data_IF_009947113224
#
_entry.id   IF_009947113224
#
_cell.length_a   1.000
_cell.length_b   1.000
_cell.length_c   1.000
_cell.angle_alpha   90.00
_cell.angle_beta   90.00
_cell.angle_gamma   90.00
#
_symmetry.space_group_name_H-M   'P 1'
#
loop_
_entity.id
_entity.type
_entity.pdbx_description
1 polymer ?
#
# COMPACT_ATOMS: atom_id res chain seq x y z
N UNK A 1 52.09 -69.15 0.03
CA UNK A 1 50.93 -68.25 -0.47
C UNK A 1 49.79 -67.70 -0.12
N UNK A 2 49.90 -66.54 -0.60
CA UNK A 2 48.85 -65.35 0.11
C UNK A 2 48.82 -64.56 0.32
N UNK A 3 48.87 -63.37 -0.62
CA UNK A 3 48.97 -62.01 -1.16
C UNK A 3 48.46 -61.41 -2.07
N UNK A 4 47.55 -61.41 -2.40
CA UNK A 4 47.10 -60.93 -4.23
C UNK A 4 45.43 -61.18 -4.19
N UNK A 5 45.03 -61.16 -3.24
CA UNK A 5 43.44 -61.17 -3.22
C UNK A 5 42.76 -59.87 -2.80
N UNK A 6 43.34 -59.48 -1.92
CA UNK A 6 43.01 -58.01 -1.48
C UNK A 6 42.47 -56.53 -2.15
N UNK A 7 43.49 -56.68 -3.02
CA UNK A 7 43.78 -55.29 -3.35
C UNK A 7 43.01 -55.23 -4.92
N UNK A 8 42.66 -56.31 -5.56
CA UNK A 8 41.66 -56.23 -6.62
C UNK A 8 40.21 -56.45 -6.31
N UNK A 9 39.49 -56.76 -5.48
CA UNK A 9 38.40 -56.44 -5.15
C UNK A 9 38.13 -55.16 -4.56
N UNK A 10 39.15 -54.43 -4.13
CA UNK A 10 39.04 -52.95 -4.15
C UNK A 10 38.84 -51.47 -5.22
N UNK A 11 39.52 -52.07 -6.09
CA UNK A 11 39.93 -51.50 -7.24
C UNK A 11 38.62 -51.96 -7.74
N UNK A 12 37.97 -53.13 -7.83
CA UNK A 12 36.45 -53.36 -9.02
C UNK A 12 35.50 -52.36 -8.19
N UNK A 13 35.14 -52.12 -6.83
CA UNK A 13 34.58 -51.32 -6.45
C UNK A 13 34.48 -49.74 -6.31
N UNK A 14 35.53 -49.16 -6.58
CA UNK A 14 36.50 -47.99 -6.97
C UNK A 14 35.33 -48.07 -8.28
N UNK A 15 36.11 -48.81 -9.46
CA UNK A 15 35.12 -48.57 -10.79
C UNK A 15 33.94 -48.87 -10.98
N UNK A 16 33.52 -49.67 -10.15
CA UNK A 16 31.85 -49.62 -10.00
C UNK A 16 30.95 -48.32 -9.61
N UNK A 17 31.47 -47.76 -8.71
CA UNK A 17 31.13 -46.80 -7.98
C UNK A 17 31.05 -45.35 -9.11
N UNK A 18 32.77 -45.55 -9.75
CA UNK A 18 32.99 -44.10 -10.63
C UNK A 18 31.80 -44.39 -12.27
N UNK A 19 31.67 -45.80 -12.62
CA UNK A 19 30.58 -46.15 -13.29
C UNK A 19 28.93 -45.49 -13.35
N UNK A 20 28.81 -46.38 -12.05
CA UNK A 20 27.39 -45.61 -11.62
C UNK A 20 27.13 -44.17 -11.22
N UNK A 21 28.55 -43.26 -10.53
CA UNK A 21 28.58 -41.52 -10.55
C UNK A 21 28.17 -40.96 -11.83
N UNK A 22 29.12 -41.40 -12.28
CA UNK A 22 29.41 -41.00 -14.43
C UNK A 22 27.77 -41.48 -15.17
N UNK A 23 27.04 -42.64 -14.84
CA UNK A 23 26.07 -42.96 -15.94
C UNK A 23 24.25 -41.87 -14.88
N UNK A 24 24.33 -41.61 -13.39
CA UNK A 24 23.96 -40.77 -12.58
C UNK A 24 24.51 -39.27 -13.40
N UNK A 25 25.59 -38.90 -13.53
CA UNK A 25 25.95 -37.68 -13.82
C UNK A 25 25.12 -37.33 -15.33
N UNK A 26 25.22 -38.46 -16.60
CA UNK A 26 24.59 -38.67 -17.80
C UNK A 26 23.40 -38.42 -17.76
N UNK A 27 22.17 -39.22 -17.00
CA UNK A 27 21.01 -39.36 -16.49
C UNK A 27 20.40 -37.91 -16.28
N UNK A 28 21.29 -37.30 -15.09
CA UNK A 28 20.99 -36.00 -14.64
C UNK A 28 21.23 -34.40 -15.78
N UNK A 29 21.95 -34.52 -16.58
CA UNK A 29 22.38 -33.95 -17.80
C UNK A 29 21.19 -34.20 -18.98
N UNK A 30 20.97 -35.56 -19.28
CA UNK A 30 19.59 -35.67 -20.00
C UNK A 30 18.37 -35.39 -19.77
N UNK A 31 18.49 -35.15 -18.08
CA UNK A 31 17.30 -34.85 -17.89
C UNK A 31 16.78 -33.03 -17.88
N UNK A 32 17.97 -32.43 -17.85
CA UNK A 32 18.17 -31.20 -17.85
C UNK A 32 18.12 -30.73 -19.36
N UNK A 33 18.91 -31.59 -20.43
CA UNK A 33 18.59 -31.42 -21.97
C UNK A 33 16.96 -31.47 -22.29
N UNK A 34 16.22 -32.15 -21.76
CA UNK A 34 14.90 -32.40 -21.92
C UNK A 34 14.23 -31.48 -21.48
N UNK A 35 14.44 -30.40 -20.37
CA UNK A 35 13.90 -29.18 -19.85
C UNK A 35 14.02 -27.93 -20.85
N UNK A 36 15.61 -27.94 -21.66
CA UNK A 36 15.56 -27.19 -22.32
C UNK A 36 14.84 -26.91 -23.67
N UNK A 37 14.57 -28.02 -24.74
CA UNK A 37 13.60 -28.10 -25.66
C UNK A 37 11.93 -28.55 -25.19
N UNK A 38 11.37 -27.48 -24.56
CA UNK A 38 9.70 -26.73 -24.87
C UNK A 38 9.88 -25.78 -25.49
N UNK A 39 10.59 -25.39 -26.66
CA UNK A 39 10.45 -24.87 -27.88
C UNK A 39 9.59 -25.05 -28.61
N UNK A 40 8.59 -24.87 -29.59
CA UNK A 40 8.24 -25.13 -30.24
C UNK A 40 8.60 -25.67 -31.76
N UNK A 41 8.76 -26.78 -32.41
CA UNK A 41 9.15 -27.07 -33.62
C UNK A 41 8.14 -26.69 -34.58
N UNK A 42 7.09 -26.24 -34.06
CA UNK A 42 5.77 -25.87 -34.91
C UNK A 42 6.03 -23.97 -35.49
N UNK A 43 6.75 -22.99 -34.42
CA UNK A 43 6.71 -21.52 -34.82
C UNK A 43 5.04 -20.70 -34.40
N UNK A 44 4.65 -21.64 -33.46
CA UNK A 44 3.19 -21.00 -32.96
C UNK A 44 3.40 -21.00 -31.44
N UNK A 45 2.89 -19.22 -31.34
CA UNK A 45 3.29 -18.85 -30.28
C UNK A 45 2.83 -19.93 -28.98
N UNK A 46 3.14 -19.56 -27.87
CA UNK A 46 2.90 -20.13 -26.51
C UNK A 46 2.75 -19.15 -25.69
N UNK A 47 1.27 -19.49 -25.06
CA UNK A 47 1.11 -18.13 -24.09
C UNK A 47 1.33 -18.24 -22.97
N UNK A 48 1.77 -19.84 -22.31
CA UNK A 48 1.77 -20.29 -21.24
C UNK A 48 3.73 -20.57 -20.92
N UNK A 49 4.57 -19.65 -22.29
CA UNK A 49 6.00 -20.51 -22.00
C UNK A 49 6.36 -18.59 -22.07
N UNK A 50 7.13 -18.36 -20.89
CA UNK A 50 7.13 -16.99 -20.89
C UNK A 50 9.06 -16.98 -21.47
N UNK A 51 9.01 -15.83 -22.48
CA UNK A 51 10.32 -15.89 -23.24
C UNK A 51 10.81 -14.82 -22.15
N UNK A 52 12.16 -15.23 -21.53
CA UNK A 52 12.71 -14.66 -20.42
C UNK A 52 13.74 -13.86 -21.06
N UNK A 53 14.13 -13.79 -22.23
CA UNK A 53 14.81 -12.92 -22.88
C UNK A 53 14.60 -11.48 -23.46
N UNK A 54 13.37 -11.87 -24.18
CA UNK A 54 12.40 -10.86 -24.40
C UNK A 54 11.00 -10.26 -23.54
N UNK A 55 10.77 -10.38 -22.72
CA UNK A 55 9.47 -10.52 -21.70
C UNK A 55 8.54 -9.53 -22.21
N UNK A 56 9.16 -7.82 -22.45
CA UNK A 56 8.00 -7.29 -22.85
C UNK A 56 7.78 -7.77 -24.39
N UNK A 57 8.02 -8.24 -25.18
CA UNK A 57 8.02 -8.46 -26.31
C UNK A 57 6.82 -9.51 -26.26
N UNK A 58 7.34 -10.58 -25.22
CA UNK A 58 6.38 -11.75 -25.16
C UNK A 58 4.81 -11.65 -24.66
N UNK A 59 4.81 -10.71 -23.56
CA UNK A 59 3.65 -10.04 -22.72
C UNK A 59 2.50 -9.59 -24.13
N UNK A 60 3.32 -8.51 -24.83
CA UNK A 60 2.45 -8.34 -25.64
C UNK A 60 1.83 -9.18 -26.64
N UNK A 61 2.44 -10.30 -27.32
CA UNK A 61 2.22 -10.98 -27.87
C UNK A 61 1.11 -11.87 -27.16
N UNK A 62 1.05 -12.48 -26.20
CA UNK A 62 0.22 -12.89 -25.30
C UNK A 62 -1.07 -12.46 -24.93
N UNK A 63 -1.07 -11.13 -25.22
CA UNK A 63 -2.44 -10.42 -24.64
C UNK A 63 -3.05 -9.85 -25.96
N UNK A 64 -2.49 -10.05 -27.45
CA UNK A 64 -3.29 -10.07 -28.70
C UNK A 64 -3.91 -11.83 -28.53
N UNK A 65 -3.04 -12.41 -28.32
CA UNK A 65 -3.57 -13.94 -28.35
C UNK A 65 -4.90 -14.25 -27.01
N UNK A 66 -4.58 -13.41 -26.10
CA UNK A 66 -5.88 -13.80 -25.34
C UNK A 66 -7.05 -12.95 -25.47
N UNK A 67 -6.77 -11.62 -26.59
CA UNK A 67 -8.14 -10.94 -27.16
C UNK A 67 -8.64 -11.44 -28.53
N UNK A 68 -7.64 -12.19 -29.16
CA UNK A 68 -8.04 -13.11 -30.43
C UNK A 68 -9.01 -14.47 -29.55
N UNK A 69 -8.64 -15.08 -28.82
CA UNK A 69 -9.98 -16.13 -27.96
C UNK A 69 -11.09 -15.47 -28.16
N UNK A 70 -10.79 -14.83 -26.83
CA UNK A 70 -12.19 -13.89 -26.25
C UNK A 70 -13.11 -13.03 -27.77
N UNK A 71 -12.55 -13.14 -28.88
CA UNK A 71 -13.11 -12.54 -30.22
C UNK A 71 -13.76 -13.61 -30.90
N UNK A 72 -12.89 -15.17 -30.70
CA UNK A 72 -13.59 -15.87 -31.36
C UNK A 72 -14.57 -16.86 -30.38
N UNK A 73 -14.83 -16.68 -29.40
CA UNK A 73 -15.58 -17.59 -28.16
C UNK A 73 -16.72 -16.33 -28.76
N UNK A 74 -17.57 -15.32 -29.40
CA UNK A 74 -18.11 -14.57 -29.49
C UNK A 74 -18.58 -14.29 -30.90
N UNK A 75 -18.79 -15.51 -31.72
CA UNK A 75 -19.19 -15.39 -32.69
C UNK A 75 -20.22 -14.75 -33.38
N UNK A 76 -20.53 -14.27 -34.59
CA UNK A 76 -21.86 -13.34 -34.90
C UNK A 76 -23.29 -14.22 -35.07
N UNK A 77 -23.96 -13.42 -34.11
CA UNK A 77 -25.66 -14.15 -33.73
C UNK A 77 -26.13 -14.17 -35.16
N UNK A 78 -26.62 -15.06 -36.00
CA UNK A 78 -28.12 -14.97 -36.00
C UNK A 78 -29.46 -15.67 -35.54
N UNK A 79 -30.55 -14.93 -35.29
CA UNK A 79 -31.81 -14.55 -34.88
C UNK A 79 -32.05 -15.81 -34.10
N UNK A 80 -33.01 -15.96 -33.28
CA UNK A 80 -34.17 -16.42 -32.93
C UNK A 80 -34.19 -17.65 -32.00
N UNK A 81 -34.44 -17.60 -30.27
CA UNK A 81 -35.10 -18.12 -30.09
C UNK A 81 -34.63 -18.10 -27.91
N UNK A 82 -35.52 -17.00 -27.43
CA UNK A 82 -35.32 -16.63 -25.53
C UNK A 82 -34.68 -17.58 -25.19
N UNK A 83 -33.45 -17.61 -24.92
CA UNK A 83 -32.49 -18.76 -23.60
C UNK A 83 -32.72 -17.59 -22.69
N UNK A 84 -33.78 -17.81 -21.47
CA UNK A 84 -33.74 -17.81 -20.05
C UNK A 84 -31.92 -17.33 -19.81
N UNK A 85 -32.31 -16.39 -18.96
CA UNK A 85 -30.67 -16.32 -18.68
C UNK A 85 -29.71 -16.92 -18.08
N UNK A 86 -28.22 -17.15 -18.31
CA UNK A 86 -27.43 -18.07 -17.45
C UNK A 86 -27.62 -17.19 -15.83
N UNK A 87 -28.30 -18.26 -14.98
CA UNK A 87 -28.16 -17.65 -13.75
C UNK A 87 -26.86 -17.03 -13.35
N UNK A 88 -27.03 -16.24 -12.68
CA UNK A 88 -26.35 -15.19 -12.24
C UNK A 88 -25.05 -16.22 -11.58
N UNK A 89 -24.21 -16.28 -11.79
CA UNK A 89 -23.00 -16.69 -10.81
C UNK A 89 -22.73 -15.25 -9.71
N UNK A 90 -22.94 -15.63 -8.47
CA UNK A 90 -23.22 -15.02 -7.33
C UNK A 90 -21.88 -14.10 -7.42
N UNK A 91 -22.39 -13.04 -7.54
CA UNK A 91 -21.38 -12.03 -7.50
C UNK A 91 -20.65 -11.57 -5.86
N UNK A 92 -19.58 -12.16 -5.82
CA UNK A 92 -18.71 -11.98 -5.08
C UNK A 92 -18.88 -11.24 -4.16
N UNK A 93 -19.35 -11.20 -3.03
CA UNK A 93 -20.26 -9.66 -2.46
C UNK A 93 -19.01 -8.72 -2.27
N UNK A 94 -18.95 -7.48 -2.97
CA UNK A 94 -17.80 -6.87 -2.87
C UNK A 94 -16.95 -6.68 -1.54
N UNK A 95 -15.23 -6.73 -1.54
CA UNK A 95 -14.85 -6.87 -0.74
C UNK A 95 -14.86 -5.18 -0.60
N UNK A 96 -14.62 -5.26 0.93
CA UNK A 96 -14.62 -4.55 2.03
C UNK A 96 -13.36 -3.90 2.39
N UNK A 97 -13.00 -2.65 2.75
CA UNK A 97 -12.11 -2.48 3.60
C UNK A 97 -12.53 -3.09 4.97
N UNK A 98 -11.13 -3.54 5.63
CA UNK A 98 -11.38 -4.26 7.38
C UNK A 98 -11.68 -2.88 8.28
N UNK A 99 -11.53 -1.65 8.03
CA UNK A 99 -11.79 -0.96 9.08
C UNK A 99 -12.92 0.28 7.92
N UNK A 100 -13.93 0.01 7.48
CA UNK A 100 -14.73 0.89 6.40
C UNK A 100 -15.33 2.17 7.40
N UNK A 101 -14.90 2.25 8.38
CA UNK A 101 -15.93 3.11 9.43
C UNK A 101 -14.07 4.88 9.38
N UNK A 102 -13.10 4.10 8.82
CA UNK A 102 -12.01 5.39 8.25
C UNK A 102 -12.42 5.48 7.25
N UNK A 103 -12.79 5.44 6.55
CA UNK A 103 -12.82 6.25 4.69
C UNK A 103 -14.35 6.20 4.81
N UNK A 104 -14.51 7.16 4.27
CA UNK A 104 -15.84 8.17 3.45
C UNK A 104 -15.71 8.14 2.25
N UNK A 105 -16.59 7.49 0.94
CA UNK A 105 -16.57 7.77 -0.12
C UNK A 105 -17.74 8.59 -0.61
N UNK A 106 -16.76 9.42 -1.56
CA UNK A 106 -17.39 10.69 -2.23
C UNK A 106 -19.10 10.88 -2.62
N UNK A 107 -19.67 9.64 -3.22
CA UNK A 107 -20.60 9.15 -3.67
C UNK A 107 -21.43 9.27 -2.30
N UNK A 108 -21.04 9.31 -1.11
CA UNK A 108 -21.91 8.79 0.02
C UNK A 108 -21.66 9.78 1.29
N UNK A 109 -21.30 10.81 1.06
CA UNK A 109 -20.91 12.28 1.71
C UNK A 109 -22.49 12.60 2.70
N UNK A 110 -22.48 11.64 3.62
CA UNK A 110 -23.32 11.93 4.78
C UNK A 110 -23.64 12.63 5.83
N UNK A 111 -24.04 14.23 5.78
CA UNK A 111 -23.40 15.17 6.34
C UNK A 111 -23.85 14.79 8.30
N UNK A 112 -23.90 13.73 8.21
CA UNK A 112 -23.94 13.07 10.29
C UNK A 112 -22.06 13.05 10.17
N UNK A 113 -21.63 14.17 10.69
CA UNK A 113 -20.35 14.69 11.10
C UNK A 113 -20.08 16.20 10.69
N UNK A 114 -18.67 16.48 11.28
CA UNK A 114 -18.50 18.05 11.28
C UNK A 114 -17.45 17.53 9.98
N UNK A 115 -17.74 17.93 8.85
CA UNK A 115 -16.96 18.05 8.24
C UNK A 115 -15.83 19.05 8.08
N UNK A 116 -14.40 18.56 7.99
CA UNK A 116 -13.50 19.55 8.15
C UNK A 116 -12.48 19.76 6.85
N UNK A 117 -12.04 20.87 6.20
CA UNK A 117 -11.68 21.60 4.99
C UNK A 117 -10.20 21.47 5.97
N UNK A 118 -9.16 21.17 5.40
CA UNK A 118 -7.50 20.91 5.74
C UNK A 118 -6.89 21.76 4.67
N UNK A 119 -7.68 21.91 3.49
CA UNK A 119 -6.37 23.24 2.66
C UNK A 119 -6.14 24.07 3.30
N UNK A 120 -5.71 25.55 2.45
CA UNK A 120 -5.26 26.76 3.17
C UNK A 120 -6.78 27.22 2.74
N UNK A 121 -6.38 28.71 3.58
CA UNK A 121 -7.59 29.64 3.93
C UNK A 121 -8.16 30.02 2.70
N UNK A 122 -7.26 30.13 1.64
CA UNK A 122 -7.74 30.76 0.53
C UNK A 122 -8.46 29.62 -0.21
N UNK A 123 -8.11 28.66 -0.59
CA UNK A 123 -8.68 27.65 -1.16
C UNK A 123 -10.14 27.30 -0.35
N UNK A 124 -10.11 27.10 1.06
CA UNK A 124 -11.58 26.77 1.28
C UNK A 124 -12.60 28.42 1.15
N UNK A 125 -11.63 29.74 0.90
CA UNK A 125 -12.47 30.98 0.83
C UNK A 125 -13.01 30.82 -0.79
N UNK A 126 -12.20 30.35 -1.43
CA UNK A 126 -12.59 30.03 -2.84
C UNK A 126 -13.39 28.98 -3.27
N UNK A 127 -13.70 28.06 -2.68
CA UNK A 127 -15.13 27.00 -2.54
C UNK A 127 -14.68 25.98 -1.54
N UNK A 128 -15.66 25.61 -0.90
CA UNK A 128 -15.62 24.52 0.32
C UNK A 128 -16.49 23.33 0.14
N UNK A 129 -16.60 22.16 0.69
CA UNK A 129 -17.71 21.23 1.10
C UNK A 129 -19.03 22.72 1.36
N UNK A 130 -20.35 22.23 1.12
CA UNK A 130 -21.25 23.00 2.17
C UNK A 130 -21.02 22.49 3.63
N UNK A 131 -21.07 23.73 4.90
CA UNK A 131 -21.04 23.61 5.95
C UNK A 131 -19.39 23.09 6.27
N UNK A 132 -18.82 22.89 5.76
CA UNK A 132 -16.72 22.32 5.84
C UNK A 132 -16.75 23.85 7.19
N UNK A 133 -15.87 23.20 8.02
CA UNK A 133 -14.91 24.11 8.57
C UNK A 133 -13.96 23.64 8.39
N UNK A 134 -12.94 24.94 8.45
CA UNK A 134 -11.09 25.10 8.21
C UNK A 134 -9.97 24.83 8.82
N UNK A 135 -9.49 23.82 9.20
CA UNK A 135 -8.07 24.48 9.98
C UNK A 135 -7.07 23.35 8.77
N UNK A 136 -6.46 24.82 8.61
CA UNK A 136 -4.86 24.40 7.86
C UNK A 136 -3.87 23.38 7.95
N UNK A 137 -3.80 22.30 7.64
CA UNK A 137 -2.83 21.49 7.95
C UNK A 137 -1.40 22.15 8.24
N UNK A 138 -1.06 22.63 7.53
CA UNK A 138 0.43 23.35 7.62
C UNK A 138 0.42 24.06 9.22
N UNK A 139 -0.15 25.18 9.17
CA UNK A 139 -0.68 25.92 10.68
C UNK A 139 -0.34 25.29 11.96
N UNK A 140 -0.56 23.37 11.64
CA UNK A 140 -0.36 22.75 12.89
C UNK A 140 1.32 22.54 13.14
N UNK A 141 2.04 22.87 12.35
CA UNK A 141 3.73 22.35 11.92
C UNK A 141 4.57 23.13 12.86
N UNK A 142 5.35 22.98 13.52
CA UNK A 142 6.70 23.43 13.93
C UNK A 142 7.63 22.54 13.52
N UNK A 143 8.68 23.57 12.17
CA UNK A 143 9.89 22.62 11.94
C UNK A 143 9.61 21.48 11.15
N UNK A 144 8.35 21.24 10.68
CA UNK A 144 7.86 19.94 9.60
C UNK A 144 6.89 18.84 10.63
N UNK A 145 7.38 19.38 11.76
CA UNK A 145 7.00 18.00 13.22
C UNK A 145 5.39 18.98 13.39
N UNK A 146 4.67 17.95 13.72
CA UNK A 146 3.50 18.32 14.47
C UNK A 146 3.24 18.49 15.33
N UNK A 147 2.47 19.74 15.99
CA UNK A 147 2.97 20.92 17.28
C UNK A 147 1.36 19.89 18.06
N UNK A 148 1.16 19.29 18.74
CA UNK A 148 -0.16 19.35 19.38
C UNK A 148 -0.91 19.90 19.93
N UNK A 149 -0.60 21.07 20.56
CA UNK A 149 -1.59 21.86 21.17
C UNK A 149 -1.92 23.08 20.29
N UNK A 150 -1.32 23.32 18.97
CA UNK A 150 -1.49 24.09 17.86
C UNK A 150 -3.09 23.14 17.53
N UNK A 151 -2.54 22.14 16.94
CA UNK A 151 -4.15 21.29 17.01
C UNK A 151 -5.37 21.33 18.00
N UNK A 152 -4.99 21.26 19.29
CA UNK A 152 -6.17 21.13 20.23
C UNK A 152 -6.86 22.33 20.22
N UNK A 153 -6.10 23.29 20.04
CA UNK A 153 -6.42 25.08 19.81
C UNK A 153 -7.66 24.89 18.92
N UNK A 154 -6.33 24.49 17.58
CA UNK A 154 -7.67 24.81 16.24
C UNK A 154 -8.96 23.82 16.34
N UNK A 155 -8.68 22.66 17.09
CA UNK A 155 -10.09 22.03 16.67
C UNK A 155 -10.87 22.93 18.06
N UNK A 156 -11.10 23.09 19.16
CA UNK A 156 -11.33 24.08 19.82
C UNK A 156 -11.97 25.28 19.74
N UNK A 157 -11.33 26.20 18.39
CA UNK A 157 -11.53 27.51 17.66
C UNK A 157 -12.96 27.04 16.93
N UNK A 158 -12.63 26.00 16.26
CA UNK A 158 -13.60 25.61 15.31
C UNK A 158 -14.88 25.08 15.98
N UNK A 159 -14.92 24.80 17.17
CA UNK A 159 -15.78 24.36 17.97
C UNK A 159 -15.96 22.40 18.18
N UNK A 160 -14.73 21.87 18.25
CA UNK A 160 -14.71 20.53 18.37
C UNK A 160 -14.18 20.19 19.42
N UNK A 161 -15.07 19.03 19.60
CA UNK A 161 -14.81 18.19 21.04
C UNK A 161 -14.26 16.78 20.58
N UNK A 162 -13.88 16.23 21.33
CA UNK A 162 -13.19 14.78 20.85
C UNK A 162 -14.42 13.79 21.34
N UNK A 163 -15.57 14.11 21.03
CA UNK A 163 -16.65 12.97 21.30
C UNK A 163 -17.28 13.14 19.69
N UNK A 164 -17.30 14.41 18.92
CA UNK A 164 -17.85 14.11 17.49
C UNK A 164 -17.21 13.71 16.28
N UNK A 165 -18.25 13.56 15.93
CA UNK A 165 -17.49 12.66 14.44
C UNK A 165 -17.11 13.43 13.21
N UNK A 166 -15.82 13.30 12.83
CA UNK A 166 -15.41 13.93 11.86
C UNK A 166 -15.01 13.65 10.50
N UNK A 167 -15.23 14.24 9.45
CA UNK A 167 -14.98 13.90 8.09
C UNK A 167 -13.89 14.68 7.75
N UNK A 168 -12.61 14.13 7.21
CA UNK A 168 -11.37 15.23 6.82
C UNK A 168 -11.45 15.16 5.58
N UNK A 169 -11.71 15.78 4.91
CA UNK A 169 -10.59 16.36 3.68
C UNK A 169 -9.50 17.15 3.12
N UNK A 170 -9.28 16.92 2.17
CA UNK A 170 -7.74 17.99 1.80
C UNK A 170 -8.17 17.96 0.09
N UNK A 171 -7.29 18.87 -0.52
CA UNK A 171 -6.82 18.58 -1.87
C UNK A 171 -6.15 17.17 -1.73
N UNK A 172 -6.61 16.62 -3.50
CA UNK A 172 -6.40 15.32 -4.00
C UNK A 172 -4.73 15.69 -4.37
N UNK A 173 -4.23 16.38 -4.41
CA UNK A 173 -2.66 16.84 -4.54
C UNK A 173 -1.87 17.45 -3.74
N UNK A 174 -2.21 16.77 -2.30
CA UNK A 174 -1.37 17.39 -1.41
C UNK A 174 -1.45 16.52 -0.24
N UNK A 175 -0.98 16.28 1.00
CA UNK A 175 -1.19 15.10 1.91
C UNK A 175 -1.47 15.77 3.53
N UNK A 176 -2.54 17.02 2.80
CA UNK A 176 -3.06 17.24 4.45
C UNK A 176 -4.14 16.17 4.76
N UNK A 177 -4.69 15.64 3.92
CA UNK A 177 -5.93 14.90 4.44
C UNK A 177 -5.58 13.67 5.15
N UNK A 178 -4.52 12.93 4.67
CA UNK A 178 -3.69 11.77 5.67
C UNK A 178 -3.21 12.42 7.02
N UNK A 179 -2.28 13.52 6.82
CA UNK A 179 -1.55 13.93 7.98
C UNK A 179 -2.62 14.44 8.83
N UNK A 180 -3.52 15.13 8.54
CA UNK A 180 -4.99 15.59 9.49
C UNK A 180 -5.46 14.31 10.02
N UNK A 181 -5.09 13.31 9.63
CA UNK A 181 -5.87 11.80 10.09
C UNK A 181 -4.76 11.30 10.84
N UNK A 182 -3.92 11.04 10.93
CA UNK A 182 -2.41 10.82 11.68
C UNK A 182 -2.38 11.53 12.80
N UNK A 183 -2.71 13.11 12.80
CA UNK A 183 -2.50 13.87 13.74
C UNK A 183 -3.81 13.48 14.39
N UNK A 184 -5.24 13.57 14.01
CA UNK A 184 -6.31 13.61 14.99
C UNK A 184 -6.59 12.02 15.40
N UNK A 185 -5.57 10.92 14.70
CA UNK A 185 -5.43 9.46 15.80
C UNK A 185 -4.46 10.02 16.83
N UNK A 186 -3.36 10.25 16.18
CA UNK A 186 -2.71 10.75 17.45
C UNK A 186 -2.88 10.88 18.96
N UNK A 187 -3.81 12.16 18.64
CA UNK A 187 -4.35 12.89 19.94
C UNK A 187 -5.67 12.34 20.30
N UNK A 188 -5.98 11.17 19.73
CA UNK A 188 -6.60 9.64 20.58
C UNK A 188 -8.09 10.09 19.83
N UNK A 189 -8.35 10.94 18.80
CA UNK A 189 -9.92 10.99 18.40
C UNK A 189 -10.25 9.84 17.78
N UNK A 190 -11.20 9.09 18.10
CA UNK A 190 -11.80 8.13 17.62
C UNK A 190 -12.73 8.03 16.50
N UNK A 191 -13.24 8.92 16.64
CA UNK A 191 -14.57 9.00 14.84
C UNK A 191 -14.10 9.43 13.84
N UNK A 192 -12.82 9.27 13.34
CA UNK A 192 -12.58 10.40 12.16
C UNK A 192 -12.80 8.98 10.94
N UNK A 193 -13.23 9.88 9.82
CA UNK A 193 -13.02 9.42 8.78
C UNK A 193 -12.09 10.16 7.57
N UNK A 194 -11.10 9.69 6.37
CA UNK A 194 -11.11 10.54 5.44
C UNK A 194 -11.76 10.15 4.15
N UNK A 195 -12.23 11.50 3.41
CA UNK A 195 -12.72 11.50 2.35
C UNK A 195 -12.07 11.05 1.36
N UNK A 196 -11.98 9.84 0.24
CA UNK A 196 -11.52 9.38 -0.76
C UNK A 196 -11.31 10.29 -2.20
N UNK A 197 -10.45 11.19 -2.43
CA UNK A 197 -9.90 11.83 -3.78
C UNK A 197 -10.50 13.39 -3.08
N UNK A 198 -10.75 13.40 -1.71
CA UNK A 198 -11.00 14.78 -1.39
C UNK A 198 -11.74 15.87 -1.74
N UNK A 199 -11.86 17.20 -1.85
CA UNK A 199 -12.38 17.96 -2.56
C UNK A 199 -13.32 17.88 -3.64
N UNK A 200 -11.79 17.51 -4.87
CA UNK A 200 -12.25 17.40 -6.35
C UNK A 200 -13.12 16.29 -6.52
N UNK A 201 -12.72 14.84 -6.24
CA UNK A 201 -14.05 13.51 -5.60
C UNK A 201 -15.27 14.15 -5.53
N UNK A 202 -15.19 14.79 -4.24
CA UNK A 202 -16.61 15.28 -3.68
C UNK A 202 -17.24 15.97 -4.40
N UNK A 203 -16.55 16.98 -5.22
CA UNK A 203 -17.09 18.09 -6.31
C UNK A 203 -18.01 16.93 -7.52
N UNK A 204 -17.07 16.00 -8.32
CA UNK A 204 -17.18 15.16 -9.22
C UNK A 204 -18.73 14.09 -8.58
N UNK A 205 -18.43 13.97 -7.54
CA UNK A 205 -19.64 13.51 -7.19
C UNK A 205 -21.02 13.76 -6.63
N UNK A 206 -20.90 15.53 -7.08
CA UNK A 206 -22.37 16.10 -6.96
C UNK A 206 -22.18 16.97 -5.71
N UNK A 207 -21.29 16.89 -4.59
CA UNK A 207 -21.25 17.97 -3.58
C UNK A 207 -21.21 19.28 -3.81
N UNK A 208 -22.18 19.87 -3.04
CA UNK A 208 -22.75 21.56 -3.25
C UNK A 208 -20.89 22.05 -2.47
N UNK A 209 -20.42 23.03 -3.25
CA UNK A 209 -19.45 23.64 -3.00
C UNK A 209 -20.34 25.24 -2.17
N UNK A 210 -19.62 25.98 -1.24
CA UNK A 210 -20.52 26.94 -0.41
C UNK A 210 -18.98 27.85 -0.40
N UNK A 211 -18.95 29.11 -0.39
CA UNK A 211 -18.26 30.02 -0.24
C UNK A 211 -18.18 30.78 1.55
N UNK A 212 -19.69 30.78 2.14
CA UNK A 212 -20.06 30.98 3.21
C UNK A 212 -19.41 30.23 4.26
N UNK A 213 -18.85 30.49 5.49
CA UNK A 213 -17.91 29.80 6.18
C UNK A 213 -19.17 29.61 7.57
N UNK A 214 -18.75 28.13 7.82
CA UNK A 214 -19.58 27.52 9.20
C UNK A 214 -19.61 28.60 10.21
N UNK A 215 -20.70 29.04 10.42
CA UNK A 215 -20.60 29.54 11.97
C UNK A 215 -20.29 28.79 13.49
N UNK A 216 -19.74 28.73 14.03
CA UNK A 216 -19.18 27.58 15.01
C UNK A 216 -18.91 28.69 15.86
N UNK A 217 -19.31 27.66 17.93
CA UNK A 217 -19.34 28.24 18.86
C UNK A 217 -18.59 27.62 19.70
N UNK A 218 -16.81 28.14 20.01
CA UNK A 218 -15.69 27.32 20.07
C UNK A 218 -15.82 26.46 21.65
N UNK A 219 -15.53 25.64 21.49
CA UNK A 219 -15.59 24.41 22.42
C UNK A 219 -13.94 24.48 23.34
N UNK A 220 -13.25 23.19 24.26
CA UNK A 220 -12.73 23.06 24.53
C UNK A 220 -12.50 21.64 24.35
N UNK A 221 -11.40 21.68 23.80
CA UNK A 221 -10.86 19.83 23.01
C UNK A 221 -9.81 19.36 23.83
N UNK A 222 -9.82 18.53 24.41
CA UNK A 222 -8.79 17.41 25.14
C UNK A 222 -8.14 16.54 24.65
N UNK A 223 -7.28 16.43 24.51
CA UNK A 223 -6.26 15.52 23.73
C UNK A 223 -6.06 14.01 24.86
N UNK A 224 -6.02 12.68 24.21
CA UNK A 224 -5.67 11.51 24.98
C UNK A 224 -4.65 11.15 24.13
N UNK A 225 -3.43 11.55 23.64
CA UNK A 225 -2.59 11.28 23.01
C UNK A 225 -1.84 9.90 23.12
N UNK A 226 -1.48 9.59 22.24
CA UNK A 226 -1.41 8.05 21.95
C UNK A 226 0.17 8.43 21.57
N UNK A 227 1.23 7.50 22.50
CA UNK A 227 2.11 8.04 22.38
C UNK A 227 3.16 6.70 21.10
N UNK A 228 2.44 5.43 21.26
CA UNK A 228 2.77 4.59 20.29
C UNK A 228 2.58 4.50 19.11
N UNK A 229 1.98 5.87 18.48
CA UNK A 229 1.74 5.95 17.11
C UNK A 229 3.00 7.14 16.03
N UNK A 230 3.77 7.80 17.41
CA UNK A 230 5.08 8.48 16.59
C UNK A 230 5.94 7.78 17.32
N UNK A 231 7.23 7.50 16.53
CA UNK A 231 8.53 6.90 16.67
C UNK A 231 8.92 7.86 17.48
N UNK A 232 9.38 7.83 18.70
CA UNK A 232 10.69 8.19 19.30
C UNK A 232 11.74 8.18 18.96
N UNK A 233 13.05 9.24 18.90
CA UNK A 233 14.64 9.09 18.30
C UNK A 233 15.13 7.95 19.80
N UNK A 234 14.51 8.48 20.82
CA UNK A 234 14.70 7.40 21.97
C UNK A 234 14.62 6.39 21.86
N UNK A 235 13.22 5.81 21.44
CA UNK A 235 12.57 4.63 21.49
C UNK A 235 13.12 3.83 19.97
N UNK A 236 13.85 3.93 19.37
CA UNK A 236 13.71 3.46 17.44
C UNK A 236 14.81 2.22 18.36
N UNK A 237 15.78 2.28 18.88
CA UNK A 237 16.55 1.29 19.08
C UNK A 237 15.76 0.02 19.26
N UNK A 238 15.29 0.29 20.34
CA UNK A 238 14.73 -1.00 21.55
C UNK A 238 13.14 -1.56 20.45
N UNK A 239 12.75 -0.67 19.63
CA UNK A 239 11.79 -1.46 18.55
C UNK A 239 12.53 -2.23 17.47
N UNK A 240 13.39 -1.67 16.99
CA UNK A 240 14.40 -2.24 16.17
C UNK A 240 15.33 -3.50 16.69
N UNK A 241 14.42 -3.81 17.89
CA UNK A 241 15.12 -4.94 18.06
C UNK A 241 13.95 -6.48 18.66
N UNK A 242 12.82 -5.72 18.18
CA UNK A 242 11.72 -7.06 17.77
C UNK A 242 11.61 -7.63 16.69
N UNK A 243 11.65 -9.08 17.15
CA UNK A 243 11.25 -10.24 16.31
C UNK A 243 10.40 -9.45 14.80
N UNK A 244 8.91 -8.89 15.39
CA UNK A 244 7.76 -8.74 14.90
C UNK A 244 7.63 -7.39 14.43
N UNK A 245 8.88 -6.70 13.76
CA UNK A 245 8.93 -5.57 13.63
C UNK A 245 8.96 -5.33 11.97
N UNK A 246 7.80 -4.46 11.36
CA UNK A 246 8.26 -4.51 9.64
C UNK A 246 8.45 -3.14 9.77
N UNK A 247 9.42 -2.61 8.90
CA UNK A 247 9.62 -1.13 8.32
C UNK A 247 9.33 -1.14 6.73
N UNK A 248 8.39 -0.17 6.63
CA UNK A 248 8.02 0.07 5.54
C UNK A 248 8.56 1.72 5.04
N UNK A 249 8.83 2.17 4.04
CA UNK A 249 9.48 3.54 3.52
C UNK A 249 8.16 3.90 2.19
N UNK A 250 7.74 5.07 2.52
CA UNK A 250 6.50 5.59 1.90
C UNK A 250 7.16 6.47 0.61
N UNK A 251 8.25 6.53 0.63
CA UNK A 251 9.23 7.49 -0.47
C UNK A 251 9.20 6.71 -1.95
N UNK A 252 9.53 7.64 -2.47
CA UNK A 252 9.88 6.79 -3.98
C UNK A 252 11.12 5.88 -4.29
N UNK A 253 11.15 5.26 -4.91
CA UNK A 253 12.08 4.34 -5.09
C UNK A 253 13.50 4.52 -5.37
N UNK A 254 13.77 5.75 -5.84
CA UNK A 254 14.69 6.33 -6.01
C UNK A 254 15.63 7.11 -4.67
N UNK A 255 14.45 7.71 -4.05
CA UNK A 255 15.01 7.81 -2.64
C UNK A 255 15.60 6.77 -1.71
N UNK A 256 14.58 5.85 -1.46
CA UNK A 256 14.83 4.76 -1.09
C UNK A 256 16.03 3.78 -1.18
N UNK A 257 16.10 4.06 -2.78
CA UNK A 257 18.04 3.20 -3.24
C UNK A 257 19.06 4.66 -2.50
N UNK A 258 18.57 5.45 -3.00
CA UNK A 258 20.10 6.10 -2.02
C UNK A 258 19.89 5.95 -0.36
N UNK A 259 18.88 6.38 0.44
CA UNK A 259 19.13 5.99 1.81
C UNK A 259 17.54 5.37 1.91
N UNK A 260 17.94 4.27 3.30
CA UNK A 260 16.91 3.50 4.15
C UNK A 260 17.10 3.34 5.29
N UNK A 261 16.17 3.22 6.18
CA UNK A 261 16.28 2.97 7.78
C UNK A 261 16.41 1.39 7.71
N UNK A 262 17.67 1.24 8.08
CA UNK A 262 17.93 -0.70 8.05
C UNK A 262 18.19 -1.17 6.67
N UNK A 263 18.80 -2.61 6.63
CA UNK A 263 18.77 -3.20 5.60
C UNK A 263 17.29 -3.82 5.27
N UNK A 264 15.96 -3.92 5.85
CA UNK A 264 15.21 -5.08 6.19
C UNK A 264 13.58 -4.01 5.37
N UNK A 265 14.39 -2.82 5.16
CA UNK A 265 13.27 -1.59 5.27
C UNK A 265 12.94 -2.51 3.70
N UNK A 266 11.22 -1.79 3.39
CA UNK A 266 10.88 -2.21 2.05
C UNK A 266 9.69 -1.15 1.53
N UNK A 267 10.60 -0.64 0.05
CA UNK A 267 9.40 0.68 0.07
C UNK A 267 8.62 -0.10 -0.57
N UNK A 268 7.28 1.14 -0.15
CA UNK A 268 6.35 0.94 -0.80
C UNK A 268 5.75 2.32 -0.90
N UNK A 269 5.82 3.25 -2.01
CA UNK A 269 5.65 4.05 -2.82
C UNK A 269 3.91 4.46 -2.69
N UNK A 270 3.38 5.45 -3.08
CA UNK A 270 2.33 6.03 -3.35
C UNK A 270 1.53 5.64 -4.90
N UNK A 271 2.54 5.19 -5.55
CA UNK A 271 1.71 4.62 -6.90
C UNK A 271 1.09 3.48 -6.63
N UNK A 272 1.86 2.33 -5.54
CA UNK A 272 1.21 1.31 -5.22
C UNK A 272 0.39 1.05 -4.24
N UNK A 273 -0.32 2.06 -4.05
CA UNK A 273 -1.54 2.35 -2.99
C UNK A 273 -2.52 2.98 -3.31
N UNK A 274 -2.66 3.99 -4.11
CA UNK A 274 -3.05 5.24 -4.51
C UNK A 274 -3.69 5.28 -6.12
N UNK A 275 -4.42 5.80 -7.09
CA UNK A 275 -4.55 5.67 -8.26
C UNK A 275 -4.05 6.85 -8.21
N UNK A 276 -4.25 7.78 -9.91
CA UNK A 276 -4.44 8.63 -10.30
C UNK A 276 -5.89 9.88 -9.50
N UNK A 277 -5.44 10.77 -9.04
CA UNK A 277 -6.36 11.51 -8.43
C UNK A 277 -6.56 11.56 -6.78
N UNK A 278 -5.70 10.84 -6.45
CA UNK A 278 -5.66 10.21 -4.62
C UNK A 278 -6.43 9.24 -4.37
N UNK A 279 -7.19 8.51 -5.27
CA UNK A 279 -8.35 7.99 -4.87
C UNK A 279 -7.55 6.43 -4.46
N UNK A 280 -7.92 6.10 -3.15
CA UNK A 280 -7.41 4.90 -3.09
C UNK A 280 -7.83 3.38 -3.22
N UNK A 281 -6.59 2.46 -3.69
CA UNK A 281 -7.32 1.34 -4.19
C UNK A 281 -7.77 0.13 -3.65
N UNK A 282 -8.70 -0.60 -4.34
CA UNK A 282 -9.72 -1.20 -3.98
C UNK A 282 -9.20 -2.06 -3.14
N UNK A 283 -9.95 -2.57 -1.81
CA UNK A 283 -9.48 -3.57 -0.59
C UNK A 283 -9.01 -5.19 -1.19
N UNK A 284 -9.25 -5.71 -2.32
CA UNK A 284 -8.89 -6.75 -2.46
C UNK A 284 -7.00 -6.51 -3.13
N UNK A 285 -7.31 -5.57 -3.77
CA UNK A 285 -5.88 -4.88 -4.39
C UNK A 285 -4.80 -4.96 -3.09
N UNK A 286 -5.06 -3.95 -2.10
CA UNK A 286 -4.27 -3.58 -0.88
C UNK A 286 -4.55 -4.42 -0.03
N UNK A 287 -5.16 -5.32 0.01
CA UNK A 287 -4.97 -6.98 1.04
C UNK A 287 -3.65 -7.73 0.17
N UNK A 288 -4.13 -8.37 -1.17
CA UNK A 288 -3.00 -9.02 -1.65
C UNK A 288 -1.70 -7.69 -1.77
N UNK A 289 -1.79 -6.47 -1.49
CA UNK A 289 -0.07 -5.67 -1.48
C UNK A 289 0.31 -5.71 -0.08
N UNK A 290 -0.56 -5.70 1.17
CA UNK A 290 0.02 -5.78 2.55
C UNK A 290 0.41 -7.74 2.94
N UNK A 291 -0.26 -8.09 2.69
CA UNK A 291 -0.13 -9.70 3.01
C UNK A 291 0.92 -10.35 2.69
N UNK A 292 1.83 -9.38 1.50
CA UNK A 292 3.00 -10.23 1.10
C UNK A 292 4.00 -9.60 1.64
N UNK A 293 3.84 -8.54 2.45
CA UNK A 293 5.28 -8.12 2.94
C UNK A 293 4.76 -7.67 4.73
N UNK A 294 3.38 -7.95 5.50
CA UNK A 294 2.39 -7.88 6.29
C UNK A 294 2.57 -9.03 7.31
N UNK A 295 2.41 -9.50 8.42
CA UNK A 295 1.70 -9.97 9.17
C UNK A 295 0.50 -9.34 10.09
N UNK A 296 -0.31 -10.03 10.45
CA UNK A 296 -1.53 -9.58 11.35
C UNK A 296 -0.87 -8.92 12.88
N UNK A 297 0.15 -9.85 13.44
CA UNK A 297 0.85 -9.37 13.97
C UNK A 297 1.81 -7.97 14.82
N UNK A 298 2.59 -8.17 12.96
CA UNK A 298 3.57 -7.38 13.03
C UNK A 298 2.90 -5.68 13.68
N UNK A 299 3.76 -5.18 14.41
CA UNK A 299 3.97 -4.23 14.33
C UNK A 299 4.82 -2.87 13.31
N UNK A 300 3.89 -2.06 12.54
CA UNK A 300 4.49 -1.62 11.04
C UNK A 300 4.92 -0.27 11.56
N UNK A 301 6.62 0.17 11.42
CA UNK A 301 7.14 1.43 11.41
C UNK A 301 7.30 1.63 9.70
N UNK A 302 6.55 3.19 9.57
CA UNK A 302 6.41 3.88 8.50
C UNK A 302 7.08 5.36 8.33
N UNK A 303 7.24 5.28 7.74
CA UNK A 303 8.70 6.72 7.59
C UNK A 303 8.83 7.08 6.35
N UNK A 304 9.26 7.67 5.77
CA UNK A 304 9.07 9.14 4.66
C UNK A 304 8.43 10.10 4.84
N UNK A 305 8.25 11.01 5.25
CA UNK A 305 7.31 11.95 5.52
C UNK A 305 7.34 12.75 4.42
N UNK A 306 6.55 13.66 3.79
CA UNK A 306 5.20 13.87 3.94
C UNK A 306 4.56 12.58 3.52
N UNK A 307 5.19 11.71 2.76
CA UNK A 307 4.33 10.48 1.95
C UNK A 307 4.36 9.49 2.67
N UNK A 308 4.68 9.21 4.07
CA UNK A 308 4.48 8.64 5.24
C UNK A 308 3.14 8.32 5.59
N UNK A 309 2.53 9.53 5.79
CA UNK A 309 1.02 9.68 5.78
C UNK A 309 0.18 8.79 5.16
N UNK A 310 -0.09 8.75 4.19
CA UNK A 310 -0.66 8.04 3.39
C UNK A 310 -0.63 6.95 3.45
N UNK A 311 0.46 5.89 3.13
CA UNK A 311 0.57 5.03 4.02
C UNK A 311 0.49 4.14 5.46
N UNK A 312 0.93 4.78 6.03
CA UNK A 312 -0.31 4.72 7.57
C UNK A 312 -1.80 4.42 7.50
N UNK A 313 -2.01 5.79 6.79
CA UNK A 313 -3.61 6.01 6.61
C UNK A 313 -4.25 4.45 5.85
N UNK A 314 -3.44 3.57 4.94
CA UNK A 314 -4.05 2.66 4.29
C UNK A 314 -3.48 1.57 5.03
N UNK A 315 -2.72 1.43 5.90
CA UNK A 315 -2.14 0.47 6.79
C UNK A 315 -3.25 0.35 7.84
N UNK A 316 -3.61 1.16 8.38
CA UNK A 316 -4.99 1.84 9.50
C UNK A 316 -6.56 0.97 8.58
N UNK A 317 -6.39 1.50 7.71
CA UNK A 317 -7.31 0.93 6.70
C UNK A 317 -8.28 -0.54 6.51
N UNK A 318 -6.72 -0.89 6.52
CA UNK A 318 -6.39 -2.52 6.10
C UNK A 318 -6.11 -3.23 7.47
N UNK A 319 -6.39 -2.47 8.44
CA UNK A 319 -6.27 -3.18 9.99
C UNK A 319 -5.03 -3.32 10.75
N UNK A 320 -3.46 -2.97 9.57
CA UNK A 320 -2.67 -3.20 10.16
C UNK A 320 -1.94 -2.42 11.35
N UNK A 321 -1.70 -2.67 12.46
CA UNK A 321 -0.63 -1.82 13.51
C UNK A 321 0.61 -1.25 13.11
N UNK A 322 0.18 0.27 12.65
CA UNK A 322 1.12 1.18 11.74
C UNK A 322 1.78 2.05 12.88
N UNK A 323 2.70 2.83 13.32
CA UNK A 323 3.48 3.75 13.86
C UNK A 323 3.86 4.76 12.68
N UNK A 324 4.40 5.67 13.22
CA UNK A 324 4.64 7.04 12.17
C UNK A 324 6.35 7.12 12.73
N UNK A 325 7.36 7.42 11.82
CA UNK A 325 8.46 8.56 12.09
C UNK A 325 8.24 9.81 11.52
N UNK A 326 8.36 10.48 12.49
CA UNK A 326 8.25 12.11 11.85
C UNK A 326 9.55 12.77 11.18
N UNK A 327 9.73 13.36 10.14
CA UNK A 327 10.93 14.17 9.50
C UNK A 327 11.88 12.98 9.20
N UNK A 328 13.04 13.37 9.23
CA UNK A 328 14.33 12.43 8.43
C UNK A 328 15.55 12.68 9.32
N UNK A 329 15.02 12.75 10.62
CA UNK A 329 16.28 12.66 11.88
C UNK A 329 16.99 11.49 11.93
N UNK A 330 16.00 9.78 11.33
CA UNK A 330 16.24 8.63 11.47
C UNK A 330 17.72 8.66 10.56
N UNK A 331 18.03 9.69 9.57
CA UNK A 331 19.22 9.31 8.62
C UNK A 331 20.71 9.80 9.44
N UNK A 332 20.53 10.45 10.40
CA UNK A 332 21.28 10.68 11.37
C UNK A 332 21.66 9.47 12.06
N UNK A 333 20.94 8.63 12.37
CA UNK A 333 20.98 7.07 13.02
C UNK A 333 22.43 6.17 12.42
N UNK A 334 22.46 5.38 13.30
CA UNK A 334 23.63 4.35 12.94
C UNK A 334 22.60 3.42 11.97
N UNK A 335 21.79 3.11 12.25
CA UNK A 335 20.78 2.24 11.85
C UNK A 335 20.78 3.17 10.12
N UNK A 336 20.79 4.28 9.76
CA UNK A 336 20.68 4.41 8.45
C UNK A 336 21.79 3.95 7.34
N UNK A 337 21.30 3.26 6.46
CA UNK A 337 21.83 2.76 5.42
C UNK A 337 21.94 3.90 4.16
N UNK A 338 23.32 4.68 3.89
CA UNK A 338 23.19 5.25 2.52
C UNK A 338 24.25 3.91 2.07
N UNK A 339 24.06 3.92 0.39
CA UNK A 339 24.02 4.03 -0.46
C UNK A 339 25.25 4.88 -1.26
N UNK A 340 25.55 5.83 -1.60
CA UNK A 340 26.20 6.79 -1.81
C UNK A 340 27.37 7.11 -1.05
N UNK A 341 28.66 6.57 -0.97
CA UNK A 341 29.69 6.39 -0.54
C UNK A 341 30.57 8.06 -0.82
#
# INVERSE_FOLDING_TARGET
MGGSVSLSISLEKVKAAALLFSLVCVLSLGILAMIATAGTETGEFCPTCPDWTNLDGWLAQRDAYERDQMNQQNGPQESGQAAMPPAAVPEKAPESYVRPDLITMPEGLDEKGIILDVRSKDEYLAGHISGARNIYWKDLQKNGDLEPSLLEKALGEEGIDESQRIIIYGSSDDEGGPFFFWALSYLGHENISLLDGGVEAAQESGAFLSTNPAAVEPTNYSDSIRPWMLVEPASLKGMLARSSLRILDARDFSEYGQSRLGNGSICLSHDKIYNDGSRIKPPGTLKNLFERRTNPDDTVIVYGTPQAYYLFYSLRLMGSNATLIQGDWWKETEWAVSNIS
#
